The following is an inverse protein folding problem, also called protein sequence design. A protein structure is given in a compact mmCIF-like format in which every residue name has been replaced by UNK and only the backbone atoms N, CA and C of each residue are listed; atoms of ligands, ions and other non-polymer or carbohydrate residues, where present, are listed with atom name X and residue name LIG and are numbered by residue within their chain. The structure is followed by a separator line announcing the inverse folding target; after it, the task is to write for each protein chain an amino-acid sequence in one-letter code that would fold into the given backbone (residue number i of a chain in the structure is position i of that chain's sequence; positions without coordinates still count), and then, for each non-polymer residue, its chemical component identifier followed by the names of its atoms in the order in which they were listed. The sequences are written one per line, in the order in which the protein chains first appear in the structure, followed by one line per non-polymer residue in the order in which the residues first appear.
data_IF_398862107987
#
_entry.id   IF_398862107987
#
_cell.length_a   1.000
_cell.length_b   1.000
_cell.length_c   1.000
_cell.angle_alpha   90.00
_cell.angle_beta   90.00
_cell.angle_gamma   90.00
#
_symmetry.space_group_name_H-M   'P 1'
#
loop_
_entity.id
_entity.type
_entity.pdbx_description
1 polymer ?
#
# COMPACT_ATOMS: atom_id res chain seq x y z
N UNK A 1 -28.42 -3.47 -10.79
CA UNK A 1 -27.73 -2.29 -10.46
C UNK A 1 -27.68 -2.11 -8.48
N UNK A 2 -26.69 -2.25 -7.59
CA UNK A 2 -27.06 -1.76 -6.27
C UNK A 2 -27.08 -0.21 -6.10
N UNK A 3 -28.12 -0.03 -5.35
CA UNK A 3 -28.40 1.65 -4.56
C UNK A 3 -27.31 2.16 -4.58
N UNK A 4 -26.16 2.17 -4.14
CA UNK A 4 -24.84 2.71 -4.02
C UNK A 4 -24.01 2.52 -5.38
N UNK A 5 -24.62 1.69 -6.32
CA UNK A 5 -23.93 1.92 -7.88
C UNK A 5 -25.10 2.91 -8.69
N UNK A 6 -25.90 3.36 -8.34
CA UNK A 6 -27.09 3.69 -8.61
C UNK A 6 -26.60 5.52 -8.23
N UNK A 7 -26.53 5.69 -7.02
CA UNK A 7 -25.57 6.63 -6.46
C UNK A 7 -24.70 7.28 -6.87
N UNK A 8 -23.56 6.67 -6.96
CA UNK A 8 -22.35 6.92 -7.64
C UNK A 8 -22.27 7.20 -9.22
N UNK A 9 -23.36 6.79 -9.74
CA UNK A 9 -23.55 6.79 -11.14
C UNK A 9 -24.09 8.72 -11.34
N UNK A 10 -25.30 8.86 -10.62
CA UNK A 10 -25.73 10.05 -10.05
C UNK A 10 -24.70 11.37 -9.99
N UNK A 11 -23.97 11.00 -9.11
CA UNK A 11 -22.50 11.83 -8.75
C UNK A 11 -21.71 12.55 -9.25
N UNK A 12 -21.70 11.14 -10.96
CA UNK A 12 -20.60 11.25 -11.38
C UNK A 12 -21.13 11.97 -13.09
N UNK A 13 -22.73 11.98 -13.06
CA UNK A 13 -23.09 12.63 -14.16
C UNK A 13 -23.42 13.91 -13.20
N UNK A 14 -23.70 14.48 -12.19
CA UNK A 14 -24.56 15.70 -11.77
C UNK A 14 -23.47 16.56 -11.12
N UNK A 15 -22.57 16.07 -9.89
CA UNK A 15 -21.51 17.32 -9.49
C UNK A 15 -20.44 16.95 -10.36
N UNK A 16 -19.92 15.73 -10.94
CA UNK A 16 -18.91 15.67 -11.61
C UNK A 16 -18.99 16.33 -12.96
N UNK A 17 -20.20 16.20 -13.79
CA UNK A 17 -20.49 16.80 -14.98
C UNK A 17 -20.07 15.92 -15.94
N UNK A 18 -19.84 14.63 -15.74
CA UNK A 18 -19.82 13.24 -16.67
C UNK A 18 -20.81 13.19 -17.29
N UNK A 19 -21.26 13.47 -18.96
CA UNK A 19 -22.45 13.27 -19.75
C UNK A 19 -22.76 12.07 -20.01
N UNK A 20 -21.31 11.27 -20.39
CA UNK A 20 -21.38 9.97 -21.35
C UNK A 20 -20.07 9.55 -20.86
N UNK A 21 -20.59 8.04 -20.12
CA UNK A 21 -19.06 7.51 -19.63
C UNK A 21 -19.98 5.70 -19.66
N UNK A 22 -19.12 4.88 -19.51
CA UNK A 22 -19.09 3.46 -19.23
C UNK A 22 -18.05 3.04 -17.83
N UNK A 23 -18.97 2.10 -16.90
CA UNK A 23 -18.60 2.53 -15.53
C UNK A 23 -18.34 0.69 -15.46
N UNK A 24 -17.12 0.12 -15.43
CA UNK A 24 -17.00 -1.23 -15.01
C UNK A 24 -16.66 -1.31 -14.15
N UNK A 25 -16.52 -2.97 -13.54
CA UNK A 25 -16.24 -2.83 -12.22
C UNK A 25 -14.46 -3.62 -12.38
N UNK A 26 -13.43 -2.31 -11.32
CA UNK A 26 -12.19 -3.30 -11.09
C UNK A 26 -12.10 -4.16 -10.44
N UNK A 27 -11.77 -5.72 -10.93
CA UNK A 27 -11.63 -6.38 -9.68
C UNK A 27 -11.05 -6.59 -8.50
N UNK A 28 -11.79 -6.07 -7.19
CA UNK A 28 -11.11 -5.71 -6.35
C UNK A 28 -10.36 -6.88 -5.44
N UNK A 29 -10.02 -6.76 -3.84
CA UNK A 29 -9.32 -7.52 -3.58
C UNK A 29 -10.45 -7.37 -2.16
N UNK A 30 -10.63 -7.73 -0.89
CA UNK A 30 -11.14 -8.20 0.15
C UNK A 30 -11.56 -7.50 1.15
N UNK A 31 -11.85 -5.90 0.64
CA UNK A 31 -12.01 -4.88 1.47
C UNK A 31 -13.27 -4.65 0.87
N UNK A 32 -14.15 -3.38 2.25
CA UNK A 32 -15.64 -3.15 1.69
C UNK A 32 -15.73 -1.91 0.55
N UNK A 33 -14.19 -1.33 0.30
CA UNK A 33 -14.52 -0.68 -1.16
C UNK A 33 -14.15 -1.47 -2.94
N UNK A 34 -14.71 -0.25 -3.03
CA UNK A 34 -15.10 -1.05 -4.61
C UNK A 34 -14.58 0.03 -5.63
N UNK A 35 -13.97 -0.13 -6.52
CA UNK A 35 -13.16 0.66 -7.42
C UNK A 35 -13.92 0.32 -8.96
N UNK A 36 -14.37 0.93 -9.38
CA UNK A 36 -14.61 1.03 -10.62
C UNK A 36 -13.72 2.23 -11.79
N UNK A 37 -13.77 1.53 -13.14
CA UNK A 37 -12.73 2.06 -14.41
C UNK A 37 -14.20 3.15 -15.01
N UNK A 38 -13.79 4.71 -15.01
CA UNK A 38 -14.75 5.58 -15.63
C UNK A 38 -13.99 5.81 -16.95
N UNK A 39 -14.91 5.73 -18.06
CA UNK A 39 -14.37 5.98 -19.50
C UNK A 39 -14.88 6.88 -20.00
N UNK A 40 -14.54 7.66 -20.04
CA UNK A 40 -15.35 9.28 -20.62
C UNK A 40 -15.58 9.22 -22.19
N UNK A 41 -16.83 9.45 -22.43
CA UNK A 41 -16.77 9.38 -24.17
C UNK A 41 -15.49 10.03 -24.65
N UNK A 42 -15.17 11.01 -24.44
CA UNK A 42 -13.82 11.83 -25.07
C UNK A 42 -12.71 10.95 -24.93
N UNK A 43 -12.23 9.57 -24.44
CA UNK A 43 -11.41 8.76 -24.47
C UNK A 43 -10.84 8.85 -22.60
N UNK A 44 -10.96 10.25 -21.89
CA UNK A 44 -10.57 9.95 -20.56
C UNK A 44 -10.83 9.29 -19.51
N UNK A 45 -9.96 8.29 -19.34
CA UNK A 45 -10.15 7.42 -17.71
C UNK A 45 -10.03 7.64 -16.35
N UNK A 46 -10.61 7.35 -15.68
CA UNK A 46 -10.59 7.78 -14.19
C UNK A 46 -11.29 6.60 -13.70
N UNK A 47 -10.66 6.77 -12.28
CA UNK A 47 -10.97 5.16 -11.25
C UNK A 47 -12.12 5.95 -10.46
N UNK A 48 -13.22 5.28 -10.13
CA UNK A 48 -14.16 6.06 -8.95
C UNK A 48 -14.24 4.47 -7.93
N UNK A 49 -13.94 5.49 -6.82
CA UNK A 49 -13.78 4.49 -5.55
C UNK A 49 -15.41 4.82 -5.16
N UNK A 50 -16.02 3.56 -4.58
CA UNK A 50 -17.44 3.95 -3.63
C UNK A 50 -16.40 3.00 -1.85
N UNK A 51 -16.25 3.81 -0.98
CA UNK A 51 -15.87 3.42 0.26
C UNK A 51 -17.33 3.62 1.14
N UNK A 52 -18.11 3.19 1.45
CA UNK A 52 -19.32 3.27 2.49
C UNK A 52 -18.98 4.11 3.46
N UNK A 53 -19.34 5.46 3.99
CA UNK A 53 -18.85 6.17 5.26
C UNK A 53 -19.32 5.59 6.23
N UNK A 54 -20.39 4.44 6.33
CA UNK A 54 -20.80 3.92 7.99
C UNK A 54 -19.41 2.61 8.42
N UNK A 55 -18.37 1.95 7.18
CA UNK A 55 -17.87 1.64 7.16
C UNK A 55 -16.16 2.07 7.39
N UNK A 56 -16.01 2.89 6.41
CA UNK A 56 -14.36 3.22 5.90
C UNK A 56 -14.50 4.67 5.51
N UNK A 57 -13.54 5.29 6.47
CA UNK A 57 -12.99 7.04 5.86
C UNK A 57 -12.61 7.12 4.66
N UNK A 58 -12.76 8.23 3.90
CA UNK A 58 -12.31 8.30 2.94
C UNK A 58 -10.98 9.78 2.89
N UNK A 59 -11.31 10.49 4.25
CA UNK A 59 -10.25 11.47 4.55
C UNK A 59 -9.00 11.30 4.56
N UNK A 60 -8.66 10.19 5.50
CA UNK A 60 -7.08 9.64 5.53
C UNK A 60 -6.60 9.64 4.18
N UNK A 61 -7.69 8.53 3.00
CA UNK A 61 -6.97 8.48 1.82
C UNK A 61 -6.46 10.19 0.77
N UNK A 62 -7.55 10.65 1.09
CA UNK A 62 -7.08 12.05 -0.09
C UNK A 62 -6.05 12.64 0.93
N UNK A 63 -5.81 12.85 2.47
CA UNK A 63 -4.97 13.43 2.82
C UNK A 63 -3.27 12.75 2.65
N UNK A 64 -3.24 11.30 2.59
CA UNK A 64 -2.10 10.88 2.25
C UNK A 64 -1.86 11.16 0.84
N UNK A 65 -2.81 10.89 -0.14
CA UNK A 65 -2.60 11.17 -1.33
C UNK A 65 -2.10 12.46 -2.10
N UNK A 66 -2.29 13.51 -1.27
CA UNK A 66 -2.12 14.65 -1.42
C UNK A 66 -0.52 15.24 -1.14
N UNK A 67 -0.16 14.47 0.04
CA UNK A 67 1.15 14.34 1.02
C UNK A 67 1.60 13.98 0.20
N UNK A 68 1.64 12.84 -0.66
CA UNK A 68 2.64 12.09 -1.44
C UNK A 68 2.99 12.02 -2.73
N UNK A 69 1.93 13.05 -3.15
CA UNK A 69 1.77 13.99 -4.54
C UNK A 69 2.87 15.31 -4.25
N UNK A 70 2.44 15.70 -3.18
CA UNK A 70 3.62 16.94 -3.16
C UNK A 70 4.53 16.64 -3.18
N UNK A 71 5.63 15.34 -2.55
CA UNK A 71 6.71 15.23 -2.60
C UNK A 71 6.62 13.98 -3.87
N UNK A 72 6.54 14.63 -5.22
CA UNK A 72 6.56 14.07 -6.61
C UNK A 72 6.49 12.67 -6.85
N UNK A 73 5.76 11.85 -5.23
CA UNK A 73 5.71 10.36 -5.70
C UNK A 73 3.67 10.49 -6.95
N UNK A 74 3.96 9.29 -7.81
CA UNK A 74 2.64 9.18 -8.50
C UNK A 74 1.96 8.30 -7.82
N UNK A 75 1.11 9.04 -6.96
CA UNK A 75 0.00 8.48 -6.74
C UNK A 75 -1.05 8.86 -7.08
N UNK A 76 -2.73 8.35 -7.32
CA UNK A 76 -3.72 8.54 -8.16
C UNK A 76 -4.33 9.84 -7.66
N UNK A 77 -3.95 10.89 -8.36
CA UNK A 77 -4.56 12.35 -8.12
C UNK A 77 -6.30 12.00 -7.96
N UNK A 78 -6.91 13.25 -6.89
CA UNK A 78 -8.10 12.99 -7.04
C UNK A 78 -8.74 14.17 -7.63
N UNK A 79 -9.50 13.87 -8.61
CA UNK A 79 -10.23 14.73 -9.20
C UNK A 79 -11.44 15.54 -8.83
N UNK A 80 -12.08 15.12 -7.98
CA UNK A 80 -13.49 14.62 -7.50
C UNK A 80 -13.53 13.57 -6.17
N UNK A 81 -14.05 15.07 -4.94
CA UNK A 81 -14.80 13.66 -4.11
C UNK A 81 -16.24 14.30 -3.03
N UNK A 82 -16.74 13.54 -2.80
CA UNK A 82 -18.32 13.48 -2.05
C UNK A 82 -18.26 12.50 -1.00
N UNK A 83 -17.32 12.83 0.17
CA UNK A 83 -17.11 12.48 1.29
C UNK A 83 -17.96 11.99 2.00
N UNK A 84 -19.18 12.74 2.33
CA UNK A 84 -20.30 12.28 2.84
C UNK A 84 -21.45 11.00 2.58
N UNK A 85 -20.98 11.09 0.85
CA UNK A 85 -21.26 9.95 0.41
C UNK A 85 -20.40 8.78 0.45
N UNK A 86 -19.22 8.77 0.62
CA UNK A 86 -18.21 7.82 0.79
C UNK A 86 -17.38 7.70 -1.32
N UNK A 87 -17.54 8.65 -2.11
CA UNK A 87 -17.12 8.32 -3.24
C UNK A 87 -15.75 9.21 -3.50
N UNK A 88 -14.94 8.75 -4.17
CA UNK A 88 -13.66 9.55 -5.07
C UNK A 88 -13.72 9.49 -6.54
N UNK A 89 -13.17 10.41 -7.30
CA UNK A 89 -12.81 10.11 -8.21
C UNK A 89 -11.25 10.24 -8.84
N UNK A 90 -10.47 9.55 -9.26
CA UNK A 90 -9.12 9.48 -8.67
C UNK A 90 -8.51 9.29 -10.51
N UNK A 91 -7.52 9.59 -10.21
CA UNK A 91 -6.41 9.29 -11.93
C UNK A 91 -5.95 7.80 -12.39
N UNK A 92 -6.64 7.31 -13.29
CA UNK A 92 -6.29 5.95 -13.73
C UNK A 92 -4.49 6.28 -14.21
N UNK A 93 -3.83 5.01 -13.32
CA UNK A 93 -2.65 4.77 -13.01
C UNK A 93 -2.24 4.04 -14.23
N UNK A 94 -3.34 3.41 -14.78
CA UNK A 94 -2.92 2.42 -15.77
C UNK A 94 -3.49 0.99 -15.70
N UNK A 95 -3.24 0.01 -16.25
CA UNK A 95 -4.09 -1.94 -16.07
C UNK A 95 -2.57 -2.24 -15.69
N UNK A 96 -1.29 -1.85 -15.88
CA UNK A 96 -0.61 -3.01 -15.95
C UNK A 96 0.41 -2.89 -14.60
N UNK A 97 0.20 -3.64 -13.61
CA UNK A 97 0.87 -3.50 -12.52
C UNK A 97 2.51 -4.00 -12.94
N UNK A 98 3.28 -3.87 -11.50
CA UNK A 98 4.86 -4.36 -11.65
C UNK A 98 4.90 -5.63 -11.65
N UNK A 99 3.67 -6.42 -10.86
CA UNK A 99 3.92 -8.37 -10.80
C UNK A 99 3.66 -8.92 -12.31
N UNK A 100 2.95 -8.02 -13.47
CA UNK A 100 2.65 -8.35 -14.81
C UNK A 100 4.12 -8.30 -16.04
N UNK A 101 4.53 -7.40 -15.44
CA UNK A 101 6.06 -7.94 -16.10
C UNK A 101 7.48 -7.88 -15.31
N UNK A 102 7.02 -8.17 -13.94
CA UNK A 102 8.65 -8.78 -13.04
C UNK A 102 9.13 -10.28 -13.93
N UNK A 103 10.30 -9.87 -14.12
CA UNK A 103 11.19 -10.67 -14.63
C UNK A 103 12.50 -10.44 -14.40
N UNK A 104 13.82 -11.67 -14.89
CA UNK A 104 14.76 -11.37 -14.92
C UNK A 104 15.63 -10.05 -15.32
N UNK A 105 15.16 -9.81 -16.50
CA UNK A 105 15.71 -8.45 -17.40
C UNK A 105 15.09 -7.25 -17.19
N UNK A 106 14.01 -7.43 -16.69
CA UNK A 106 13.51 -6.00 -15.88
C UNK A 106 13.09 -5.51 -14.74
N UNK A 107 13.57 -6.66 -13.25
CA UNK A 107 13.13 -6.55 -11.82
C UNK A 107 14.15 -5.74 -10.88
N UNK A 108 15.31 -5.78 -11.98
CA UNK A 108 16.68 -4.48 -11.16
C UNK A 108 16.02 -3.17 -11.80
N UNK A 109 15.33 -2.92 -12.51
CA UNK A 109 14.98 -1.24 -13.01
C UNK A 109 13.57 -1.34 -12.61
N UNK A 110 12.80 -2.02 -12.27
CA UNK A 110 11.88 -1.53 -11.53
C UNK A 110 11.83 -1.72 -10.00
N UNK A 111 12.58 -2.39 -9.41
CA UNK A 111 12.63 -2.10 -8.49
C UNK A 111 13.77 -1.35 -7.83
N UNK A 112 14.54 -0.55 -8.55
CA UNK A 112 14.97 0.26 -8.41
C UNK A 112 14.68 1.71 -8.36
N UNK A 113 13.34 1.74 -9.35
CA UNK A 113 12.18 3.19 -9.40
C UNK A 113 11.52 2.77 -8.22
N UNK A 114 11.33 1.59 -7.71
CA UNK A 114 10.34 1.51 -6.22
C UNK A 114 11.22 1.67 -5.21
N UNK A 115 12.12 1.37 -5.09
CA UNK A 115 13.53 1.37 -3.80
C UNK A 115 13.54 2.81 -3.87
N UNK A 116 14.04 3.81 -4.93
CA UNK A 116 14.12 5.30 -5.16
C UNK A 116 12.69 5.96 -4.40
N UNK A 117 11.62 5.41 -5.12
CA UNK A 117 10.73 5.75 -4.28
C UNK A 117 10.54 5.93 -3.40
N UNK A 118 10.09 4.99 -2.52
CA UNK A 118 10.08 4.47 -0.77
C UNK A 118 11.48 4.85 -0.18
N UNK A 119 12.85 5.54 -0.34
CA UNK A 119 13.53 6.00 -0.03
C UNK A 119 12.79 7.87 0.44
N UNK A 120 12.00 8.41 -1.18
CA UNK A 120 11.26 9.51 -1.05
C UNK A 120 10.36 9.54 0.56
N UNK A 121 9.36 8.53 0.02
CA UNK A 121 8.51 8.28 1.59
C UNK A 121 9.10 8.40 2.18
N UNK A 122 10.21 7.40 2.74
CA UNK A 122 10.28 7.35 4.34
C UNK A 122 11.47 8.45 4.91
N UNK A 123 12.03 9.40 3.98
CA UNK A 123 12.66 10.57 4.30
C UNK A 123 12.22 11.57 4.36
N UNK A 124 10.80 11.91 3.51
CA UNK A 124 10.06 13.03 3.40
C UNK A 124 8.46 13.79 4.01
N UNK A 125 8.17 11.76 3.80
CA UNK A 125 6.81 11.81 4.29
C UNK A 125 6.40 12.03 6.25
N UNK A 126 5.15 13.00 5.98
CA UNK A 126 5.31 13.55 7.37
C UNK A 126 4.42 12.41 8.55
N UNK A 127 4.95 11.60 9.15
CA UNK A 127 4.77 10.76 10.67
C UNK A 127 3.62 11.50 11.15
N UNK A 128 3.89 12.87 11.74
CA UNK A 128 2.61 13.62 12.29
C UNK A 128 0.87 13.64 11.61
N UNK A 129 0.30 12.82 12.71
CA UNK A 129 -0.85 12.32 12.33
C UNK A 129 -1.10 10.94 11.91
N UNK A 130 -0.31 10.54 11.68
CA UNK A 130 -0.36 8.76 11.32
C UNK A 130 -0.55 8.15 12.79
N UNK A 131 -1.43 7.16 12.50
CA UNK A 131 -1.35 5.79 13.67
C UNK A 131 -0.21 5.47 14.07
N UNK A 132 0.36 5.01 14.97
CA UNK A 132 1.20 4.26 15.49
C UNK A 132 1.42 3.27 15.36
N UNK A 133 2.28 2.33 14.63
CA UNK A 133 2.24 0.84 14.14
C UNK A 133 3.30 0.50 15.88
N UNK A 134 2.38 0.33 16.68
CA UNK A 134 2.74 -0.07 17.91
C UNK A 134 2.94 -1.86 18.08
N UNK A 135 3.34 -1.92 19.41
CA UNK A 135 3.58 -3.72 20.10
C UNK A 135 1.68 -4.00 19.68
N UNK A 136 0.75 -3.70 20.23
CA UNK A 136 -0.46 -4.17 20.14
C UNK A 136 -0.95 -4.14 18.22
N UNK A 137 -0.73 -3.16 17.55
CA UNK A 137 -0.91 -3.27 16.29
C UNK A 137 0.15 -4.91 15.60
N UNK A 138 1.63 -4.98 15.77
CA UNK A 138 1.97 -5.30 15.24
C UNK A 138 1.50 -7.08 15.81
N UNK A 139 1.55 -7.17 17.04
CA UNK A 139 0.98 -8.42 17.93
C UNK A 139 -0.40 -8.59 17.49
N UNK A 140 -1.50 -7.94 17.03
CA UNK A 140 -2.83 -8.57 15.91
C UNK A 140 -2.65 -9.17 15.09
N UNK A 141 -1.42 -7.91 14.09
CA UNK A 141 -1.50 -8.88 12.84
C UNK A 141 -0.31 -10.08 12.44
N UNK A 142 0.37 -10.25 13.37
CA UNK A 142 0.90 -11.54 13.95
C UNK A 142 -0.22 -12.85 14.24
N UNK A 143 -0.91 -12.22 15.26
CA UNK A 143 -2.03 -13.11 15.40
C UNK A 143 -2.88 -13.90 14.27
N UNK A 144 -3.10 -13.25 13.05
CA UNK A 144 -3.73 -13.39 12.34
C UNK A 144 -3.33 -14.87 11.50
N UNK A 145 -1.95 -15.09 11.66
CA UNK A 145 -1.53 -16.76 11.39
C UNK A 145 -2.26 -17.41 12.05
N UNK A 146 -1.74 -17.05 13.54
CA UNK A 146 -2.52 -18.16 14.29
C UNK A 146 -4.31 -18.55 14.29
N UNK A 147 -4.98 -17.65 14.18
CA UNK A 147 -6.92 -17.41 13.99
C UNK A 147 -6.82 -17.67 12.54
N UNK A 148 -6.36 -17.11 11.68
CA UNK A 148 -6.75 -17.73 10.36
C UNK A 148 -6.27 -18.89 9.83
N UNK A 149 -4.82 -18.99 9.99
CA UNK A 149 -4.22 -20.19 9.07
C UNK A 149 -4.44 -21.19 10.24
N UNK A 150 -3.65 -21.40 10.76
CA UNK A 150 -3.22 -22.33 11.79
C UNK A 150 -5.40 -22.89 12.61
N UNK A 151 -6.03 -22.07 13.02
CA UNK A 151 -7.25 -22.72 14.04
C UNK A 151 -8.38 -22.77 12.81
N UNK A 152 -8.32 -21.45 11.83
CA UNK A 152 -9.68 -21.63 11.25
C UNK A 152 -9.40 -22.17 9.68
N UNK A 153 -8.18 -22.38 8.83
CA UNK A 153 -8.00 -23.00 7.87
C UNK A 153 -7.59 -24.31 7.89
N UNK A 154 -6.70 -24.48 8.68
CA UNK A 154 -5.77 -25.42 9.09
C UNK A 154 -7.01 -26.77 9.84
N UNK A 155 -7.82 -25.75 10.76
CA UNK A 155 -8.02 -27.28 12.46
C UNK A 155 -7.30 -27.36 13.14
N UNK A 156 -5.90 -26.90 13.08
CA UNK A 156 -4.95 -26.91 13.96
C UNK A 156 -5.03 -25.87 15.84
N UNK A 157 -4.98 -27.17 16.78
CA UNK A 157 -5.32 -26.36 17.78
C UNK A 157 -4.02 -26.70 18.79
N UNK A 158 -3.27 -25.28 18.93
CA UNK A 158 -1.98 -25.20 19.49
C UNK A 158 -2.19 -25.97 20.80
N UNK A 159 -1.12 -26.83 21.29
CA UNK A 159 -1.15 -27.07 22.85
C UNK A 159 -0.54 -25.32 23.62
N UNK A 160 -0.18 -25.39 24.80
CA UNK A 160 0.28 -24.25 26.13
C UNK A 160 1.74 -24.51 25.88
N UNK A 161 2.27 -25.39 25.46
CA UNK A 161 3.71 -25.44 24.84
C UNK A 161 3.91 -24.65 23.87
N UNK A 162 3.38 -25.03 22.82
CA UNK A 162 3.58 -24.53 21.10
C UNK A 162 2.81 -23.16 20.94
N UNK A 163 1.85 -22.43 22.16
CA UNK A 163 1.20 -21.47 22.55
C UNK A 163 2.40 -20.56 22.77
N UNK A 164 2.91 -20.99 23.66
CA UNK A 164 4.31 -19.96 24.35
C UNK A 164 5.42 -19.72 23.46
N UNK A 165 6.40 -21.07 22.71
CA UNK A 165 6.91 -20.74 21.92
C UNK A 165 6.67 -19.37 21.08
N UNK A 166 5.41 -19.70 20.58
CA UNK A 166 4.72 -18.45 19.17
C UNK A 166 4.65 -17.37 19.70
N UNK A 167 4.25 -17.02 20.91
CA UNK A 167 3.96 -16.11 21.76
C UNK A 167 5.80 -15.11 22.11
N UNK A 168 6.46 -15.92 22.49
CA UNK A 168 7.81 -15.88 22.46
C UNK A 168 8.02 -15.30 21.30
N UNK A 169 8.02 -16.09 20.49
CA UNK A 169 8.34 -15.33 18.86
C UNK A 169 8.23 -14.19 18.50
N UNK A 170 6.57 -14.14 18.49
CA UNK A 170 5.76 -12.51 18.55
C UNK A 170 6.42 -11.79 19.23
N UNK A 171 6.60 -11.45 20.66
CA UNK A 171 7.77 -10.38 21.62
C UNK A 171 9.13 -10.79 20.28
N UNK A 172 10.02 -11.42 20.72
CA UNK A 172 10.75 -10.56 19.90
C UNK A 172 10.70 -10.26 18.42
N UNK A 173 9.84 -10.35 17.28
CA UNK A 173 9.70 -9.60 16.44
C UNK A 173 9.08 -8.75 16.69
N UNK A 174 8.47 -8.33 17.78
CA UNK A 174 7.74 -7.30 18.02
C UNK A 174 8.82 -5.81 18.95
N UNK A 175 9.95 -6.70 19.72
CA UNK A 175 11.03 -5.60 20.09
C UNK A 175 11.76 -5.37 18.90
N UNK A 176 12.24 -6.22 18.16
CA UNK A 176 13.06 -6.10 16.97
C UNK A 176 12.43 -4.99 16.03
N UNK A 177 10.95 -5.06 15.33
CA UNK A 177 10.53 -3.76 14.72
C UNK A 177 10.33 -2.70 15.48
N UNK A 178 10.28 -2.39 17.11
CA UNK A 178 9.85 -1.34 18.04
C UNK A 178 11.30 -0.33 17.48
N UNK A 179 12.59 -1.47 17.66
CA UNK A 179 14.14 -0.71 17.80
C UNK A 179 14.34 0.01 17.30
N UNK A 180 13.68 -0.11 15.74
CA UNK A 180 14.47 0.66 14.64
C UNK A 180 13.71 1.81 14.34
N UNK A 181 14.51 2.82 13.52
CA UNK A 181 13.87 4.15 13.07
C UNK A 181 12.68 4.04 12.55
N UNK A 182 12.16 4.92 13.20
CA UNK A 182 10.63 5.09 12.38
C UNK A 182 10.35 6.45 11.67
N UNK A 183 9.34 5.62 10.66
CA UNK A 183 9.01 6.28 9.32
C UNK A 183 8.31 6.21 8.85
N UNK A 184 7.36 6.91 7.85
CA UNK A 184 5.94 6.51 7.30
C UNK A 184 6.05 5.17 6.02
N UNK A 185 4.88 4.49 7.06
CA UNK A 185 5.30 3.06 6.31
C UNK A 185 3.84 2.91 5.89
N UNK A 186 3.56 1.92 4.22
CA UNK A 186 2.74 2.30 3.72
C UNK A 186 1.82 0.83 3.67
N UNK A 187 2.29 -0.22 4.57
CA UNK A 187 2.44 -1.15 4.58
C UNK A 187 2.25 -2.38 3.31
N UNK A 188 1.55 -2.26 2.55
CA UNK A 188 1.36 -2.51 1.26
C UNK A 188 1.59 -2.57 0.02
N UNK A 189 3.40 -2.26 0.19
CA UNK A 189 4.41 -2.01 -0.63
C UNK A 189 4.77 -3.42 -1.34
N UNK A 190 3.63 -3.66 -2.44
CA UNK A 190 4.09 -5.13 -3.07
C UNK A 190 4.12 -5.13 -4.60
N UNK A 191 4.55 -5.77 -5.37
CA UNK A 191 4.29 -5.80 -6.90
C UNK A 191 2.72 -5.21 -7.26
N UNK A 192 1.81 -6.00 -6.54
CA UNK A 192 0.73 -5.81 -7.02
C UNK A 192 -0.06 -4.05 -6.27
N UNK A 193 0.90 -3.77 -5.77
CA UNK A 193 0.45 -2.37 -5.73
C UNK A 193 0.80 -0.85 -6.40
N UNK A 194 2.17 -1.71 -6.93
CA UNK A 194 2.81 -0.83 -8.03
C UNK A 194 2.35 -0.55 -9.55
N UNK A 195 2.49 0.45 -10.04
CA UNK A 195 2.04 0.29 -11.51
C UNK A 195 2.86 0.91 -12.39
N UNK A 196 3.45 0.42 -13.44
CA UNK A 196 4.07 0.85 -14.86
C UNK A 196 3.23 2.00 -14.76
N UNK A 197 4.19 3.01 -14.89
CA UNK A 197 3.67 4.54 -15.58
C UNK A 197 5.28 5.18 -16.72
N UNK A 198 4.91 5.93 -17.12
CA UNK A 198 5.91 6.55 -17.93
C UNK A 198 7.00 7.75 -17.19
N UNK A 199 5.99 8.68 -16.52
CA UNK A 199 7.07 9.56 -15.58
C UNK A 199 5.74 10.22 -14.58
N UNK A 200 5.67 10.06 -12.91
CA UNK A 200 6.64 9.76 -12.69
C UNK A 200 6.61 8.18 -12.71
N UNK A 201 7.31 7.69 -11.98
CA UNK A 201 7.45 5.86 -11.69
C UNK A 201 7.65 5.42 -10.56
N UNK A 202 7.61 4.76 -9.34
CA UNK A 202 6.00 3.52 -9.98
C UNK A 202 4.88 4.86 -9.78
N UNK A 203 4.11 4.02 -10.54
CA UNK A 203 2.53 4.56 -9.65
C UNK A 203 2.28 3.68 -8.42
N UNK A 204 1.81 4.44 -7.39
CA UNK A 204 1.61 3.54 -5.89
C UNK A 204 0.28 4.25 -6.18
N UNK A 205 -0.71 2.69 -5.54
CA UNK A 205 -1.44 2.14 -4.94
C UNK A 205 -1.75 1.85 -3.40
N UNK A 206 -2.75 1.81 -2.60
CA UNK A 206 -2.84 1.06 -1.32
C UNK A 206 -2.14 2.15 -0.17
N UNK A 207 -2.22 2.99 -0.10
CA UNK A 207 -1.08 3.79 0.35
C UNK A 207 -2.02 4.27 2.09
N UNK A 208 -3.27 4.43 1.97
CA UNK A 208 -4.26 4.85 2.82
C UNK A 208 -4.43 4.34 3.81
N UNK A 209 -3.79 3.19 4.72
CA UNK A 209 -3.63 2.45 5.82
C UNK A 209 -2.38 3.18 6.63
N UNK A 210 -1.22 4.10 5.74
CA UNK A 210 -0.24 3.97 6.32
C UNK A 210 0.28 4.60 7.76
N UNK A 211 0.89 4.13 8.36
CA UNK A 211 1.60 4.12 10.06
C UNK A 211 2.38 4.77 10.05
N UNK A 212 3.37 5.30 11.22
CA UNK A 212 4.83 5.29 11.66
C UNK A 212 4.84 4.14 12.32
N UNK A 213 5.86 3.84 11.86
CA UNK A 213 6.41 2.46 11.68
C UNK A 213 7.71 1.64 11.67
N UNK A 214 8.32 0.66 11.69
CA UNK A 214 9.69 0.32 11.69
C UNK A 214 10.20 0.84 10.04
N UNK A 215 11.15 1.09 9.95
CA UNK A 215 11.84 1.34 8.48
C UNK A 215 11.73 0.01 7.42
N UNK A 216 12.04 -0.73 7.83
CA UNK A 216 12.49 -2.06 7.58
C UNK A 216 10.91 -2.86 6.54
N UNK A 217 9.80 -2.18 7.10
CA UNK A 217 8.51 -2.87 6.78
C UNK A 217 7.59 -3.17 5.28
N UNK A 218 7.99 -1.67 4.80
CA UNK A 218 7.93 -1.82 3.47
C UNK A 218 8.76 -2.51 2.49
N UNK A 219 10.30 -2.44 2.89
CA UNK A 219 11.51 -2.98 1.98
C UNK A 219 11.47 -4.26 2.06
N UNK A 220 10.47 -4.68 3.21
CA UNK A 220 10.47 -6.72 3.51
C UNK A 220 9.17 -7.15 2.51
N UNK A 221 8.24 -6.33 2.42
CA UNK A 221 7.21 -6.45 2.01
C UNK A 221 7.36 -6.00 0.28
N UNK A 222 8.33 -5.19 -0.37
CA UNK A 222 8.68 -5.24 -1.98
C UNK A 222 9.60 -6.44 -2.16
N UNK A 223 10.70 -6.83 -1.18
CA UNK A 223 11.50 -7.54 -1.39
C UNK A 223 11.59 -9.05 -1.09
N UNK A 224 10.57 -9.66 -0.69
CA UNK A 224 9.96 -11.02 0.04
C UNK A 224 8.89 -10.88 -0.07
N UNK A 225 8.26 -10.26 -1.56
CA UNK A 225 6.88 -10.61 -1.81
C UNK A 225 6.42 -11.97 -2.10
N UNK A 226 5.03 -12.16 -2.20
CA UNK A 226 4.12 -13.50 -1.48
C UNK A 226 3.99 -13.84 -2.94
N UNK A 227 4.14 -13.04 -3.63
CA UNK A 227 3.54 -13.71 -5.53
C UNK A 227 4.54 -13.85 -6.31
N UNK A 228 6.01 -13.43 -6.48
CA UNK A 228 7.09 -13.95 -6.88
C UNK A 228 8.52 -13.76 -5.86
N UNK A 229 9.41 -14.53 -6.34
CA UNK A 229 10.21 -15.42 -5.58
C UNK A 229 12.12 -15.13 -6.34
N UNK A 230 12.74 -14.50 -5.92
CA UNK A 230 13.84 -14.01 -6.44
C UNK A 230 15.25 -14.97 -5.69
N UNK A 231 16.64 -15.19 -6.25
CA UNK A 231 17.47 -15.60 -5.47
C UNK A 231 18.19 -14.87 -4.35
N UNK A 232 18.30 -15.38 -3.68
CA UNK A 232 18.29 -15.10 -1.99
C UNK A 232 19.43 -13.72 -2.07
N UNK A 233 20.50 -14.05 -3.28
CA UNK A 233 21.57 -12.80 -2.90
C UNK A 233 21.52 -11.41 -3.98
N UNK A 234 20.61 -12.10 -4.99
CA UNK A 234 19.95 -10.68 -5.43
C UNK A 234 19.15 -10.33 -4.49
N UNK A 235 18.31 -10.44 -3.67
CA UNK A 235 17.75 -9.84 -2.52
C UNK A 235 18.36 -9.20 -1.65
N UNK A 236 19.01 -9.45 -1.25
CA UNK A 236 20.31 -9.09 -0.55
C UNK A 236 21.04 -7.58 -0.47
N UNK A 237 21.76 -7.76 -2.55
CA UNK A 237 21.69 -6.96 -3.20
C UNK A 237 21.26 -5.59 -2.83
N UNK A 238 19.82 -5.94 -3.29
CA UNK A 238 18.85 -5.00 -3.13
C UNK A 238 19.02 -4.14 -2.22
N UNK A 239 18.47 -4.88 -0.80
CA UNK A 239 18.60 -4.54 0.30
C UNK A 239 19.88 -3.47 0.78
N UNK A 240 20.90 -4.50 0.52
CA UNK A 240 22.19 -3.44 0.87
C UNK A 240 22.05 -2.22 -0.31
N UNK A 241 21.64 -2.44 -1.44
CA UNK A 241 21.71 -1.02 -2.04
C UNK A 241 20.59 0.28 -1.94
N UNK A 242 19.35 -0.48 -0.83
CA UNK A 242 18.57 0.51 -0.64
C UNK A 242 19.11 0.87 1.05
N UNK A 243 20.06 0.20 1.90
CA UNK A 243 20.37 0.60 3.13
C UNK A 243 21.64 1.76 2.87
N UNK A 244 22.13 1.55 1.63
CA UNK A 244 23.36 3.03 1.11
C UNK A 244 22.43 4.11 0.89
N UNK A 245 20.87 3.96 -0.06
CA UNK A 245 20.67 4.72 -0.20
C UNK A 245 20.10 5.82 0.98
N UNK A 246 19.14 4.71 1.66
CA UNK A 246 18.91 5.35 2.78
C UNK A 246 19.73 6.16 3.69
N UNK A 247 21.12 5.90 4.16
CA UNK A 247 22.14 6.39 4.67
C UNK A 247 21.86 7.82 3.83
N UNK A 248 22.00 8.16 2.46
CA UNK A 248 22.36 9.33 1.60
C UNK A 248 21.19 10.02 1.69
N UNK A 249 20.07 9.54 1.90
CA UNK A 249 19.01 10.39 2.04
C UNK A 249 18.95 11.11 3.57
N UNK A 250 19.44 10.05 4.42
CA UNK A 250 19.19 10.83 5.35
C UNK A 250 18.05 9.98 6.50
N UNK A 251 17.57 9.18 5.95
CA UNK A 251 16.43 7.78 6.60
C UNK A 251 17.32 7.34 7.79
N UNK A 252 17.99 6.92 7.47
CA UNK A 252 19.06 6.15 8.40
C UNK A 252 20.23 7.08 8.62
N UNK A 253 21.00 6.89 9.41
CA UNK A 253 22.27 7.64 10.25
C UNK A 253 22.89 6.50 10.45
N UNK A 254 24.66 6.78 10.51
CA UNK A 254 25.33 6.08 10.82
C UNK A 254 25.05 5.24 12.61
N UNK A 255 24.91 6.27 13.12
CA UNK A 255 24.53 5.81 14.65
C UNK A 255 23.61 4.36 14.38
N UNK A 256 22.76 4.06 13.34
CA UNK A 256 22.00 2.61 13.45
C UNK A 256 22.46 1.42 13.07
N UNK A 257 23.40 1.43 12.97
CA UNK A 257 24.83 0.06 12.53
C UNK A 257 24.94 -0.34 13.77
N UNK A 258 24.53 -0.37 14.96
CA UNK A 258 24.78 -1.29 16.54
C UNK A 258 24.07 -2.72 16.29
#
# INVERSE_FOLDING_TARGET
MTERLAALHSWLSGEVGLSDFTIEPVCGDASFRRYFRVVAAGGDKWVAMDAPPDREDCRPFVQIAEQLRSLGLHVPGVRAQALEHGFLLLEDLGAVHYLDVLNESTADRLYGDALGALAVVQACAPTVGLPEYDAALLLREMALFSDWLLQRHLGIRLDTAQQRILQEAFDLLTESALEQPRVCVLRDYHSRNLMVTSSPTPGILDFQDAVNGPVTYDLVSLLKDCYIEWDPARVESWAVGYYQLALQSGVLRHEHEQ
#
